data_IF_749498359286
#
_entry.id   IF_749498359286
#
_cell.length_a   1.000
_cell.length_b   1.000
_cell.length_c   1.000
_cell.angle_alpha   90.00
_cell.angle_beta   90.00
_cell.angle_gamma   90.00
#
_symmetry.space_group_name_H-M   'P 1'
#
loop_
_entity.id
_entity.type
_entity.pdbx_description
1 polymer ?
#
# COMPACT_ATOMS: atom_id res chain seq x y z
N UNK A 1 32.85 -18.35 -20.36
CA UNK A 1 32.20 -17.07 -19.50
C UNK A 1 31.11 -15.83 -19.97
N UNK A 2 31.60 -15.42 -21.01
CA UNK A 2 30.74 -14.71 -21.65
C UNK A 2 29.36 -15.18 -21.95
N UNK A 3 29.54 -16.01 -22.63
CA UNK A 3 28.47 -16.63 -23.58
C UNK A 3 27.58 -17.34 -22.38
N UNK A 4 27.70 -17.64 -21.20
CA UNK A 4 26.74 -17.79 -19.81
C UNK A 4 26.03 -16.78 -19.47
N UNK A 5 26.59 -15.44 -19.47
CA UNK A 5 26.44 -14.61 -18.71
C UNK A 5 25.54 -13.70 -19.28
N UNK A 6 25.51 -13.88 -21.29
CA UNK A 6 24.70 -13.25 -21.94
C UNK A 6 23.72 -14.03 -22.02
N UNK A 7 23.46 -15.02 -22.15
CA UNK A 7 22.35 -15.93 -22.00
C UNK A 7 21.37 -16.10 -20.50
N UNK A 8 22.22 -15.81 -19.41
CA UNK A 8 21.18 -15.60 -17.79
C UNK A 8 21.12 -14.44 -17.94
N UNK A 9 21.23 -12.87 -18.37
CA UNK A 9 20.61 -11.88 -19.08
C UNK A 9 19.20 -11.92 -19.78
N UNK A 10 19.40 -12.58 -20.88
CA UNK A 10 18.67 -12.72 -22.09
C UNK A 10 17.09 -13.69 -21.27
N UNK A 11 17.47 -14.65 -20.13
CA UNK A 11 16.56 -15.65 -19.62
C UNK A 11 15.61 -14.58 -18.60
N UNK A 12 16.20 -13.74 -17.74
CA UNK A 12 15.81 -12.66 -16.92
C UNK A 12 14.92 -11.33 -17.55
N UNK A 13 15.28 -11.23 -19.35
CA UNK A 13 14.85 -10.63 -19.93
C UNK A 13 13.18 -11.19 -20.40
N UNK A 14 13.27 -12.41 -20.72
CA UNK A 14 12.55 -12.93 -21.70
C UNK A 14 11.40 -13.74 -20.27
N UNK A 15 11.55 -13.83 -18.71
CA UNK A 15 10.71 -14.33 -17.76
C UNK A 15 9.88 -13.07 -17.19
N UNK A 16 10.12 -11.58 -17.75
CA UNK A 16 9.93 -10.71 -17.21
C UNK A 16 8.43 -10.70 -17.83
N UNK A 17 8.13 -11.28 -19.31
CA UNK A 17 6.97 -11.01 -19.97
C UNK A 17 5.72 -12.22 -19.96
N UNK A 18 6.18 -13.25 -19.08
CA UNK A 18 5.12 -14.84 -18.52
C UNK A 18 4.37 -14.51 -16.95
N UNK A 19 4.07 -13.46 -16.78
CA UNK A 19 3.10 -13.08 -15.72
C UNK A 19 2.09 -13.23 -15.79
N UNK A 20 1.01 -15.13 -16.12
CA UNK A 20 0.19 -15.45 -16.23
C UNK A 20 -0.96 -15.52 -14.57
N UNK A 21 -1.58 -14.82 -14.33
CA UNK A 21 -2.24 -14.38 -13.07
C UNK A 21 -3.25 -15.19 -12.68
N UNK A 22 -2.97 -16.34 -12.13
CA UNK A 22 -3.26 -17.21 -11.34
C UNK A 22 -3.42 -16.79 -10.12
N UNK A 23 -4.27 -16.59 -9.04
CA UNK A 23 -4.62 -15.83 -7.77
C UNK A 23 -4.35 -16.56 -6.53
N UNK A 24 -4.76 -17.95 -6.70
CA UNK A 24 -4.68 -18.94 -6.08
C UNK A 24 -2.54 -19.25 -5.86
N UNK A 25 -2.14 -19.23 -6.80
CA UNK A 25 -0.90 -19.04 -7.15
C UNK A 25 0.09 -18.46 -6.41
N UNK A 26 -0.27 -16.80 -6.26
CA UNK A 26 0.68 -15.67 -5.49
C UNK A 26 1.01 -15.81 -4.74
N UNK A 27 0.54 -16.50 -3.35
CA UNK A 27 0.98 -17.18 -2.47
C UNK A 27 1.85 -17.77 -2.33
N UNK A 28 1.70 -18.70 -3.02
CA UNK A 28 2.61 -19.94 -3.42
C UNK A 28 3.93 -19.51 -3.95
N UNK A 29 3.53 -18.76 -4.80
CA UNK A 29 4.76 -18.27 -5.69
C UNK A 29 5.69 -17.23 -4.90
N UNK A 30 5.13 -16.17 -3.80
CA UNK A 30 5.47 -15.77 -3.19
C UNK A 30 6.36 -16.14 -2.03
N UNK A 31 6.10 -17.23 -1.49
CA UNK A 31 6.28 -18.40 -1.12
C UNK A 31 7.96 -19.01 -1.44
N UNK A 32 7.64 -19.61 -2.70
CA UNK A 32 8.58 -20.16 -3.12
C UNK A 32 9.57 -19.35 -3.68
N UNK A 33 9.86 -18.21 -4.28
CA UNK A 33 10.49 -17.15 -4.86
C UNK A 33 11.27 -16.17 -3.20
N UNK A 34 10.25 -16.04 -2.27
CA UNK A 34 10.68 -15.82 -1.13
C UNK A 34 11.80 -16.67 -0.40
N UNK A 35 11.32 -17.88 -0.24
CA UNK A 35 12.53 -19.07 0.36
C UNK A 35 14.08 -19.29 -0.19
N UNK A 36 13.38 -19.41 -1.74
CA UNK A 36 15.08 -19.81 -2.76
C UNK A 36 16.08 -18.14 -2.43
N UNK A 37 15.06 -17.35 -2.32
CA UNK A 37 16.30 -15.87 -2.30
C UNK A 37 16.73 -15.62 -0.44
N UNK A 38 15.57 -16.47 0.20
CA UNK A 38 16.31 -15.75 1.54
C UNK A 38 16.89 -17.14 1.82
N UNK A 39 16.81 -18.26 1.21
CA UNK A 39 18.05 -19.28 1.36
C UNK A 39 19.37 -19.30 0.70
N UNK A 40 19.78 -18.61 -0.44
CA UNK A 40 20.80 -18.34 -1.08
C UNK A 40 21.04 -17.10 -0.16
N UNK A 41 20.76 -16.21 0.19
CA UNK A 41 20.92 -14.82 1.04
C UNK A 41 21.47 -15.29 2.29
N UNK A 42 21.07 -16.56 2.78
CA UNK A 42 21.38 -16.94 4.68
C UNK A 42 22.05 -17.59 4.20
N UNK A 43 22.46 -18.61 3.03
CA UNK A 43 23.88 -19.26 3.35
C UNK A 43 25.23 -18.29 2.57
N UNK A 44 24.76 -17.32 1.58
CA UNK A 44 26.05 -16.24 1.37
C UNK A 44 26.26 -15.69 2.27
N UNK A 45 25.57 -15.56 3.67
CA UNK A 45 26.32 -14.78 5.14
C UNK A 45 26.43 -15.91 5.68
N UNK A 46 26.18 -17.14 5.59
CA UNK A 46 26.76 -18.09 6.76
C UNK A 46 27.76 -18.72 6.14
N UNK A 47 28.56 -17.96 4.84
CA UNK A 47 30.04 -18.91 4.15
C UNK A 47 30.72 -18.91 5.25
N UNK A 48 31.33 -17.65 5.98
CA UNK A 48 32.40 -17.87 6.68
C UNK A 48 32.44 -18.58 8.01
N UNK A 49 31.51 -20.12 8.34
CA UNK A 49 31.65 -20.61 8.88
C UNK A 49 30.94 -22.16 8.62
N UNK A 50 31.02 -23.16 9.69
CA UNK A 50 30.28 -24.58 9.43
C UNK A 50 28.99 -24.07 9.33
N UNK A 51 28.43 -23.23 9.72
CA UNK A 51 26.66 -23.18 9.48
C UNK A 51 25.78 -22.25 8.22
N UNK A 52 26.93 -22.47 7.21
CA UNK A 52 26.07 -21.74 5.94
C UNK A 52 24.91 -22.75 5.39
N UNK A 53 24.88 -23.66 5.65
CA UNK A 53 23.48 -24.66 5.61
C UNK A 53 22.51 -24.49 6.53
N UNK A 54 22.71 -23.43 7.74
CA UNK A 54 21.45 -23.53 8.81
C UNK A 54 21.22 -22.07 8.43
N UNK A 55 21.59 -21.07 7.91
CA UNK A 55 22.03 -19.83 7.50
C UNK A 55 20.57 -19.99 6.41
N UNK A 56 20.87 -20.96 5.71
CA UNK A 56 20.13 -21.48 4.29
C UNK A 56 18.79 -21.77 4.79
N UNK A 57 18.51 -22.77 5.58
CA UNK A 57 17.74 -22.65 6.10
C UNK A 57 16.30 -21.88 7.02
N UNK A 58 17.42 -21.15 7.70
CA UNK A 58 16.21 -20.19 8.44
C UNK A 58 15.97 -18.66 7.28
N UNK A 59 16.85 -18.55 6.69
CA UNK A 59 16.94 -17.31 5.53
C UNK A 59 15.10 -18.01 4.61
N UNK A 60 15.64 -19.36 3.99
CA UNK A 60 14.00 -20.07 3.68
C UNK A 60 12.80 -19.69 4.21
N UNK A 61 13.10 -20.16 5.56
CA UNK A 61 11.87 -19.91 6.24
C UNK A 61 11.62 -18.86 6.13
N UNK A 62 12.25 -17.78 6.98
CA UNK A 62 11.97 -16.66 7.10
C UNK A 62 11.42 -15.80 5.30
N UNK A 63 12.30 -16.04 4.62
CA UNK A 63 11.66 -15.58 3.08
C UNK A 63 10.47 -16.02 2.79
N UNK A 64 9.83 -17.47 2.72
CA UNK A 64 8.59 -18.18 2.56
C UNK A 64 7.78 -17.97 3.23
N UNK A 65 7.66 -17.15 4.28
CA UNK A 65 6.90 -16.80 5.13
C UNK A 65 6.32 -15.65 4.66
N UNK A 66 7.84 -14.64 4.75
CA UNK A 66 7.17 -13.31 4.19
C UNK A 66 6.53 -13.17 2.78
N UNK A 67 6.93 -13.84 2.16
CA UNK A 67 6.75 -13.68 0.80
C UNK A 67 5.59 -14.70 0.68
N UNK A 68 4.87 -15.90 1.27
CA UNK A 68 3.62 -16.26 1.29
C UNK A 68 2.62 -15.34 2.02
N UNK A 69 2.90 -14.11 2.95
CA UNK A 69 2.12 -13.26 3.71
C UNK A 69 2.01 -11.73 2.66
N UNK A 70 2.73 -12.00 2.25
CA UNK A 70 2.92 -10.63 1.12
C UNK A 70 1.87 -11.34 -0.02
N UNK A 71 2.05 -12.67 -0.72
CA UNK A 71 1.71 -13.03 -1.85
C UNK A 71 0.28 -13.23 -1.69
N UNK A 72 -0.17 -13.46 -0.33
CA UNK A 72 -1.51 -14.00 -0.17
C UNK A 72 -2.38 -12.63 0.04
N UNK A 73 -1.86 -11.31 0.38
CA UNK A 73 -2.70 -9.86 0.42
C UNK A 73 -3.13 -9.44 -1.28
N UNK A 74 -1.93 -10.08 -2.13
CA UNK A 74 -2.29 -9.40 -2.93
C UNK A 74 -3.30 -10.25 -4.62
N UNK A 75 -4.19 -10.90 -3.68
CA UNK A 75 -5.37 -12.14 -3.94
C UNK A 75 -6.32 -11.68 -4.39
N UNK A 76 -6.36 -10.12 -3.93
CA UNK A 76 -7.51 -9.15 -4.40
C UNK A 76 -7.35 -9.04 -5.67
N UNK A 77 -8.49 -8.89 -6.66
CA UNK A 77 -8.39 -9.02 -7.78
C UNK A 77 -7.92 -7.22 -8.23
N UNK A 78 -7.16 -6.77 -8.71
CA UNK A 78 -6.74 -5.32 -9.37
C UNK A 78 -8.11 -4.51 -9.05
N UNK A 79 -8.41 -3.91 -8.28
CA UNK A 79 -9.52 -3.00 -7.90
C UNK A 79 -8.63 -1.93 -6.92
N UNK A 80 -8.02 -2.52 -6.11
CA UNK A 80 -7.96 -1.86 -4.83
C UNK A 80 -6.36 -1.75 -4.39
N UNK A 81 -5.35 -1.88 -5.60
CA UNK A 81 -3.80 -1.58 -5.32
C UNK A 81 -3.68 -0.06 -5.69
N UNK A 82 -4.56 0.70 -4.89
CA UNK A 82 -4.51 2.19 -4.40
C UNK A 82 -4.98 2.42 -3.43
N UNK A 83 -5.03 2.03 -2.09
CA UNK A 83 -5.52 2.58 -1.31
C UNK A 83 -4.46 2.15 0.19
N UNK A 84 -3.34 2.08 -0.56
CA UNK A 84 -1.90 2.74 0.66
C UNK A 84 -1.27 3.87 -0.07
N UNK A 85 -1.46 4.17 -1.52
CA UNK A 85 -1.26 5.02 -2.26
C UNK A 85 -2.83 5.70 -2.75
N UNK A 86 -3.48 6.34 -1.86
CA UNK A 86 -4.12 7.61 -2.46
C UNK A 86 -2.90 8.34 -2.98
N UNK A 87 -2.76 8.48 -4.44
CA UNK A 87 -2.10 9.72 -5.07
C UNK A 87 -2.79 10.84 -4.25
N UNK A 88 -2.57 11.02 -3.58
CA UNK A 88 -2.61 12.04 -2.78
C UNK A 88 -2.76 13.37 -3.45
N UNK A 89 -3.84 13.92 -4.14
CA UNK A 89 -3.64 15.32 -4.62
C UNK A 89 -3.67 15.70 -3.26
N UNK A 90 -2.34 16.38 -2.59
CA UNK A 90 -1.93 17.08 -1.46
C UNK A 90 -3.12 17.90 -0.81
N UNK A 91 -3.74 18.00 -2.29
CA UNK A 91 -4.79 19.89 -2.30
C UNK A 91 -6.51 18.52 -1.54
N UNK A 92 -6.54 17.65 -2.03
CA UNK A 92 -8.07 17.11 -1.91
C UNK A 92 -7.99 16.90 -0.16
N UNK A 93 -8.71 17.53 0.11
CA UNK A 93 -9.67 17.42 1.54
C UNK A 93 -10.82 16.22 1.95
N UNK A 94 -10.67 15.21 2.63
CA UNK A 94 -11.74 14.60 2.77
C UNK A 94 -12.81 15.11 3.92
N UNK A 95 -13.85 14.66 3.52
CA UNK A 95 -14.95 14.96 4.73
C UNK A 95 -14.70 14.36 6.15
N UNK A 96 -14.02 13.21 5.97
CA UNK A 96 -13.58 13.02 7.48
C UNK A 96 -12.36 13.53 8.25
N UNK A 97 -11.67 14.17 7.00
CA UNK A 97 -10.06 14.88 7.58
C UNK A 97 -10.77 16.64 8.43
N UNK A 98 -12.06 17.10 7.87
CA UNK A 98 -12.80 17.78 8.29
C UNK A 98 -13.92 17.51 9.61
N UNK A 99 -14.07 16.45 9.86
CA UNK A 99 -14.69 16.27 10.69
C UNK A 99 -13.78 16.09 12.02
N UNK A 100 -12.64 15.49 11.77
CA UNK A 100 -11.22 14.85 12.68
C UNK A 100 -11.02 16.41 13.31
N UNK A 101 -10.56 17.12 12.27
CA UNK A 101 -10.23 18.46 12.72
C UNK A 101 -11.18 19.16 13.86
N UNK A 102 -12.82 18.97 13.45
CA UNK A 102 -13.67 19.37 14.00
C UNK A 102 -13.23 18.80 15.10
N UNK A 103 -13.41 17.70 15.83
CA UNK A 103 -13.15 17.16 16.78
C UNK A 103 -12.25 16.92 17.54
N UNK A 104 -10.68 17.74 17.04
CA UNK A 104 -9.65 18.31 17.34
C UNK A 104 -9.64 19.78 18.18
N UNK A 105 -11.19 20.27 17.85
CA UNK A 105 -11.03 21.75 18.44
C UNK A 105 -10.62 22.59 17.76
N UNK A 106 -10.08 22.60 16.72
CA UNK A 106 -9.17 23.00 15.59
C UNK A 106 -10.31 24.39 15.44
N UNK A 107 -9.91 25.91 14.98
CA UNK A 107 -11.10 26.48 15.10
C UNK A 107 -11.32 26.83 13.42
N UNK A 108 -13.02 27.19 13.70
CA UNK A 108 -13.45 26.56 12.01
C UNK A 108 -13.08 27.74 10.97
N UNK A 109 -12.06 29.08 11.45
CA UNK A 109 -11.85 29.42 9.95
C UNK A 109 -10.43 29.14 9.65
N UNK A 110 -9.83 28.15 10.13
CA UNK A 110 -8.65 27.66 10.05
C UNK A 110 -9.06 26.17 9.21
N UNK A 111 -9.96 25.59 9.52
CA UNK A 111 -10.96 24.67 8.63
C UNK A 111 -11.55 24.91 7.24
N UNK A 112 -12.15 26.23 7.37
CA UNK A 112 -13.15 26.89 6.55
C UNK A 112 -11.65 27.45 5.46
N UNK A 113 -10.65 27.46 5.86
CA UNK A 113 -9.49 28.77 4.71
C UNK A 113 -8.93 27.07 4.09
N UNK A 114 -8.82 25.34 5.10
CA UNK A 114 -8.10 24.94 4.38
C UNK A 114 -9.11 23.99 3.48
N UNK A 115 -10.41 23.89 3.51
CA UNK A 115 -11.41 23.57 2.68
C UNK A 115 -11.35 24.41 1.22
N UNK A 116 -11.08 25.59 1.32
CA UNK A 116 -11.41 26.86 0.41
C UNK A 116 -10.00 26.51 -0.49
N UNK A 117 -8.50 26.91 -0.02
CA UNK A 117 -7.38 26.24 -0.28
C UNK A 117 -7.17 25.14 -1.02
N UNK A 118 -7.57 23.61 -0.62
CA UNK A 118 -8.10 22.20 -0.82
C UNK A 118 -8.79 22.38 -2.37
N UNK A 119 -9.57 23.57 -2.88
CA UNK A 119 -10.42 23.59 -4.10
C UNK A 119 -11.59 22.49 -4.36
N UNK A 120 -11.36 20.89 -2.87
CA UNK A 120 -12.01 20.34 -2.68
C UNK A 120 -13.95 20.18 -2.76
N UNK A 121 -14.51 19.94 -4.11
CA UNK A 121 -16.03 19.82 -4.27
C UNK A 121 -16.60 18.65 -3.23
N UNK A 122 -17.18 19.17 -2.31
CA UNK A 122 -17.47 18.02 -1.14
C UNK A 122 -19.48 17.62 -1.59
N UNK A 123 -19.75 16.85 -2.02
CA UNK A 123 -20.49 16.71 -2.45
C UNK A 123 -21.70 15.91 -1.21
N UNK A 124 -22.29 16.96 -0.49
CA UNK A 124 -23.05 16.69 0.60
C UNK A 124 -24.65 16.73 0.45
N UNK A 125 -24.93 15.42 0.64
CA UNK A 125 -26.57 15.23 0.74
C UNK A 125 -27.31 16.16 2.19
N UNK A 126 -28.51 16.46 2.36
CA UNK A 126 -29.14 16.76 3.19
C UNK A 126 -28.87 15.90 4.28
N UNK A 127 -28.97 14.57 4.65
CA UNK A 127 -28.48 13.74 5.55
C UNK A 127 -27.43 13.62 6.35
N UNK A 128 -26.29 13.87 5.31
CA UNK A 128 -24.67 14.13 5.57
C UNK A 128 -24.65 15.23 6.50
N UNK A 129 -25.43 16.35 6.34
CA UNK A 129 -25.39 18.17 7.00
C UNK A 129 -25.67 17.60 8.11
N UNK A 130 -26.86 16.94 8.53
CA UNK A 130 -27.91 17.00 9.82
C UNK A 130 -26.62 15.83 10.80
N UNK A 131 -25.97 14.97 10.10
CA UNK A 131 -24.78 14.16 10.89
C UNK A 131 -23.62 14.77 10.80
N UNK A 132 -23.12 16.01 9.93
CA UNK A 132 -21.94 16.23 10.01
C UNK A 132 -22.24 17.40 11.13
N UNK A 133 -23.53 17.94 11.56
CA UNK A 133 -23.81 18.75 13.14
C UNK A 133 -23.72 18.07 14.39
N UNK A 134 -23.86 16.91 14.10
CA UNK A 134 -24.34 15.68 15.06
C UNK A 134 -22.89 15.33 15.45
N UNK A 135 -21.94 15.78 14.74
CA UNK A 135 -20.15 14.99 15.16
C UNK A 135 -20.25 16.37 15.62
N UNK A 136 -20.29 17.20 16.10
CA UNK A 136 -20.08 19.15 16.18
C UNK A 136 -18.84 19.67 15.37
N UNK A 137 -19.40 19.21 13.60
CA UNK A 137 -18.69 20.47 13.24
C UNK A 137 -19.76 21.48 12.61
N UNK A 138 -19.42 22.87 12.88
CA UNK A 138 -19.49 24.08 12.89
C UNK A 138 -20.50 24.51 11.44
N UNK A 139 -21.43 24.85 11.48
CA UNK A 139 -22.41 25.48 10.18
C UNK A 139 -21.65 25.98 9.33
N UNK A 140 -20.87 26.92 9.81
CA UNK A 140 -19.78 27.84 9.18
C UNK A 140 -19.10 27.09 8.25
N UNK A 141 -18.53 25.94 8.34
CA UNK A 141 -17.99 24.89 7.67
C UNK A 141 -18.68 23.91 6.95
N UNK A 142 -19.81 23.88 7.47
CA UNK A 142 -20.91 22.77 6.09
C UNK A 142 -21.18 24.02 5.25
N UNK A 143 -21.34 24.76 5.58
CA UNK A 143 -22.10 25.76 4.37
C UNK A 143 -20.87 26.00 3.29
N UNK A 144 -19.75 26.65 3.87
CA UNK A 144 -18.60 26.36 3.14
C UNK A 144 -18.09 24.81 2.10
N UNK A 145 -18.16 23.87 2.67
CA UNK A 145 -18.68 22.42 1.86
C UNK A 145 -19.86 22.29 0.92
N UNK A 146 -20.72 23.05 1.04
CA UNK A 146 -21.89 23.35 0.30
C UNK A 146 -21.92 23.93 -0.98
N UNK A 147 -20.46 24.93 -1.07
CA UNK A 147 -20.46 26.10 -1.96
C UNK A 147 -21.25 27.23 -2.11
N UNK A 148 -22.28 27.11 -0.82
CA UNK A 148 -23.07 28.04 -0.73
C UNK A 148 -22.60 29.56 -0.10
#
# INVERSE_FOLDING_TARGET
MKRVSSFLVCLIWFFSITGCQNTKTRAVEGAVIGGILGAGAGYGIGHGGHHGGEGAAIGAAAGALTGAFVGSQIDKPQSEQSQGASAANPNQMSVQQVIDLSKQGVHEDVIVDRIRLSNSKFALSPTDVTSLEQQGVSQKVIAVMQGV
#
